data_IF_562599655911
#
_entry.id   IF_562599655911
#
_cell.length_a   1.000
_cell.length_b   1.000
_cell.length_c   1.000
_cell.angle_alpha   90.00
_cell.angle_beta   90.00
_cell.angle_gamma   90.00
#
_symmetry.space_group_name_H-M   'P 1'
#
loop_
_entity.id
_entity.type
_entity.pdbx_description
1 polymer ?
#
# COMPACT_ATOMS: atom_id res chain seq x y z
N UNK A 1 -39.64 45.07 -9.94
CA UNK A 1 -37.92 45.83 -10.59
C UNK A 1 -37.23 45.01 -10.92
N UNK A 2 -37.18 44.62 -11.93
CA UNK A 2 -36.18 43.49 -12.56
C UNK A 2 -35.34 44.26 -13.51
N UNK A 3 -34.04 44.14 -13.44
CA UNK A 3 -32.96 44.10 -14.45
C UNK A 3 -31.68 44.08 -13.67
N UNK A 4 -30.86 43.20 -14.76
CA UNK A 4 -30.55 43.00 -16.16
C UNK A 4 -29.33 42.28 -16.75
N UNK A 5 -29.07 41.31 -17.22
CA UNK A 5 -27.62 40.57 -17.92
C UNK A 5 -27.89 40.31 -19.50
N UNK A 6 -27.55 41.50 -19.86
CA UNK A 6 -27.33 41.29 -21.36
C UNK A 6 -27.31 40.06 -22.12
N UNK A 7 -28.10 39.60 -23.11
CA UNK A 7 -28.08 38.03 -24.17
C UNK A 7 -27.22 39.06 -25.32
N UNK A 8 -26.00 37.93 -25.55
CA UNK A 8 -25.38 38.93 -27.52
C UNK A 8 -25.20 37.14 -27.37
N UNK A 9 -27.11 36.96 -28.70
CA UNK A 9 -26.71 35.66 -29.45
C UNK A 9 -25.76 36.46 -31.07
N UNK A 10 -24.46 34.92 -31.08
CA UNK A 10 -24.11 35.72 -32.22
C UNK A 10 -24.41 34.24 -33.29
N UNK A 11 -25.48 34.76 -33.85
CA UNK A 11 -25.61 34.00 -35.49
C UNK A 11 -24.19 33.93 -36.61
N UNK A 12 -24.44 32.43 -36.59
CA UNK A 12 -22.92 31.95 -37.80
C UNK A 12 -23.55 32.33 -39.25
N UNK A 13 -22.54 34.17 -39.59
CA UNK A 13 -22.84 33.81 -40.91
C UNK A 13 -21.79 32.82 -41.84
N UNK A 14 -21.93 32.29 -42.70
CA UNK A 14 -21.16 31.38 -43.70
C UNK A 14 -20.33 32.06 -44.68
N UNK A 15 -19.30 33.06 -44.53
CA UNK A 15 -19.03 33.02 -45.79
C UNK A 15 -17.36 33.74 -45.55
N UNK A 16 -16.43 33.01 -46.13
CA UNK A 16 -14.98 32.92 -46.34
C UNK A 16 -14.19 32.29 -46.20
N UNK A 17 -13.71 31.53 -47.71
CA UNK A 17 -13.32 30.25 -47.85
C UNK A 17 -11.76 30.77 -48.37
N UNK A 18 -10.54 31.14 -47.29
CA UNK A 18 -9.38 31.28 -48.60
C UNK A 18 -8.30 29.98 -47.80
N UNK A 19 -8.42 29.55 -48.90
CA UNK A 19 -7.46 28.36 -49.17
C UNK A 19 -6.12 28.85 -49.50
N UNK A 20 -4.73 28.64 -49.31
CA UNK A 20 -3.64 29.33 -49.46
C UNK A 20 -3.38 27.46 -50.22
N UNK A 21 -2.78 27.61 -51.41
CA UNK A 21 -1.99 27.11 -52.05
C UNK A 21 -0.77 27.26 -52.38
N UNK A 22 0.52 26.94 -52.15
CA UNK A 22 1.82 26.71 -52.51
C UNK A 22 1.88 26.19 -53.94
N UNK A 23 2.58 26.24 -54.73
CA UNK A 23 3.26 25.70 -56.01
C UNK A 23 3.94 24.88 -55.97
N UNK A 24 4.09 23.89 -56.10
CA UNK A 24 5.18 22.45 -56.56
C UNK A 24 5.31 22.37 -58.17
N UNK A 25 6.61 22.89 -58.14
CA UNK A 25 7.03 23.03 -59.62
C UNK A 25 7.52 21.46 -59.99
N UNK A 26 6.93 21.39 -61.34
CA UNK A 26 7.06 19.98 -62.13
C UNK A 26 7.26 20.43 -63.83
N UNK A 27 8.55 20.50 -63.96
CA UNK A 27 9.36 20.32 -65.13
C UNK A 27 8.77 18.97 -66.13
N UNK A 28 8.91 19.62 -67.52
CA UNK A 28 8.03 18.68 -68.67
C UNK A 28 8.73 19.43 -69.90
N UNK A 29 9.64 18.95 -70.65
CA UNK A 29 10.05 19.52 -71.84
C UNK A 29 9.17 19.38 -73.31
N UNK A 30 9.52 20.33 -73.63
CA UNK A 30 8.81 20.71 -75.36
C UNK A 30 9.23 19.74 -76.50
N UNK A 31 8.15 18.97 -76.80
CA UNK A 31 8.45 18.33 -77.94
C UNK A 31 7.14 19.29 -79.13
N UNK A 32 8.17 19.98 -80.12
CA UNK A 32 7.52 20.64 -81.43
C UNK A 32 7.20 19.68 -82.64
N UNK A 33 5.96 19.66 -83.03
CA UNK A 33 5.79 18.87 -84.63
C UNK A 33 3.70 19.28 -84.72
N UNK A 34 4.01 20.05 -85.59
CA UNK A 34 2.68 20.52 -86.06
C UNK A 34 1.92 19.75 -87.27
N UNK A 35 0.75 19.42 -87.08
CA UNK A 35 0.02 18.72 -88.23
C UNK A 35 -1.37 19.28 -87.99
N UNK A 36 -1.39 20.05 -89.25
CA UNK A 36 -2.61 20.92 -89.77
C UNK A 36 -4.21 20.25 -90.32
N UNK A 37 -5.45 20.81 -89.61
CA UNK A 37 -6.46 19.67 -90.42
C UNK A 37 -7.71 20.81 -89.87
N UNK A 38 -8.69 20.70 -90.73
CA UNK A 38 -9.62 22.23 -90.23
C UNK A 38 -10.90 22.03 -89.87
N UNK A 39 -11.00 23.65 -89.32
CA UNK A 39 -12.52 24.11 -89.26
C UNK A 39 -13.86 23.90 -89.68
N UNK A 40 -14.61 23.07 -88.80
CA UNK A 40 -15.94 22.68 -89.22
C UNK A 40 -16.74 23.60 -87.89
N UNK A 41 -17.91 24.62 -89.35
CA UNK A 41 -18.38 25.84 -88.66
C UNK A 41 -19.68 24.68 -87.45
N UNK A 42 -19.91 25.51 -86.47
CA UNK A 42 -20.84 25.27 -85.44
C UNK A 42 -21.73 26.17 -86.01
N UNK A 43 -23.36 25.91 -86.54
CA UNK A 43 -24.46 26.42 -86.58
C UNK A 43 -25.46 26.34 -85.15
N UNK A 44 -25.57 27.22 -84.46
CA UNK A 44 -26.29 27.02 -82.98
C UNK A 44 -27.66 26.49 -83.89
N UNK A 45 -28.68 25.82 -83.85
CA UNK A 45 -29.65 25.43 -83.39
C UNK A 45 -30.55 25.45 -82.29
N UNK A 46 -30.85 26.60 -82.08
CA UNK A 46 -31.94 26.31 -80.28
C UNK A 46 -33.11 25.35 -80.53
N UNK A 47 -33.15 24.32 -79.70
CA UNK A 47 -34.55 23.76 -79.37
C UNK A 47 -35.11 23.89 -78.04
N UNK A 48 -35.64 24.11 -77.21
CA UNK A 48 -36.61 24.63 -75.92
C UNK A 48 -37.36 23.81 -75.36
N UNK A 49 -37.10 22.71 -74.83
CA UNK A 49 -37.73 22.71 -73.67
C UNK A 49 -37.77 21.75 -72.20
N UNK A 50 -37.12 22.07 -70.91
CA UNK A 50 -37.54 21.52 -69.96
C UNK A 50 -36.36 21.84 -68.78
N UNK A 51 -36.23 22.41 -67.87
CA UNK A 51 -34.98 22.71 -66.37
C UNK A 51 -34.07 21.99 -66.44
N UNK A 52 -32.90 21.76 -67.67
CA UNK A 52 -31.87 21.10 -67.45
C UNK A 52 -31.29 21.61 -66.05
N UNK A 53 -30.95 21.66 -64.99
CA UNK A 53 -30.29 22.17 -63.58
C UNK A 53 -28.93 21.05 -64.38
N UNK A 54 -27.43 21.91 -64.56
CA UNK A 54 -26.29 21.30 -65.12
C UNK A 54 -25.76 21.21 -63.49
N UNK A 55 -26.48 21.73 -62.38
CA UNK A 55 -25.89 21.06 -61.25
C UNK A 55 -26.19 20.04 -60.83
N UNK A 56 -27.79 19.33 -60.82
CA UNK A 56 -28.06 18.17 -60.38
C UNK A 56 -27.36 17.23 -61.47
N UNK A 57 -27.56 17.36 -62.74
CA UNK A 57 -26.68 16.64 -63.82
C UNK A 57 -24.58 16.33 -63.21
N UNK A 58 -24.53 17.17 -62.68
CA UNK A 58 -23.36 17.52 -61.86
C UNK A 58 -23.06 16.75 -60.64
N UNK A 59 -24.60 16.67 -59.97
CA UNK A 59 -24.07 16.08 -58.73
C UNK A 59 -24.23 14.90 -58.87
N UNK A 60 -25.80 14.37 -59.67
CA UNK A 60 -25.70 12.50 -60.24
C UNK A 60 -24.47 12.11 -60.97
N UNK A 61 -23.97 12.75 -61.65
CA UNK A 61 -22.22 12.52 -62.33
C UNK A 61 -21.16 12.07 -60.67
N UNK A 62 -21.27 13.18 -59.88
CA UNK A 62 -20.50 12.76 -58.72
C UNK A 62 -20.75 11.72 -57.49
N UNK A 63 -22.09 11.86 -57.62
CA UNK A 63 -22.57 10.50 -56.73
C UNK A 63 -22.62 9.27 -57.31
N UNK A 64 -22.15 9.33 -58.84
CA UNK A 64 -22.28 7.98 -59.35
C UNK A 64 -20.78 7.99 -59.42
N UNK A 65 -19.53 8.80 -59.42
CA UNK A 65 -18.36 8.71 -59.33
C UNK A 65 -18.17 8.02 -57.73
N UNK A 66 -18.73 8.82 -56.92
CA UNK A 66 -18.31 7.84 -54.93
C UNK A 66 -18.83 6.60 -55.31
N UNK A 67 -19.76 6.41 -55.48
CA UNK A 67 -20.31 4.92 -55.84
C UNK A 67 -19.28 3.81 -56.66
N UNK A 68 -18.78 4.28 -57.89
CA UNK A 68 -17.80 3.51 -58.22
C UNK A 68 -16.67 3.63 -57.74
N UNK A 69 -16.07 4.72 -56.71
CA UNK A 69 -14.70 4.96 -55.46
C UNK A 69 -15.33 3.58 -54.74
N UNK A 70 -16.59 4.24 -53.76
CA UNK A 70 -16.94 3.32 -52.77
C UNK A 70 -16.47 1.44 -53.20
N UNK A 71 -17.18 1.26 -54.57
CA UNK A 71 -17.27 0.01 -54.72
C UNK A 71 -15.51 -0.58 -54.96
N UNK A 72 -14.62 0.31 -55.38
CA UNK A 72 -13.07 0.02 -55.56
C UNK A 72 -12.94 -0.18 -54.50
N UNK A 73 -13.32 1.22 -53.48
CA UNK A 73 -12.59 1.27 -52.12
C UNK A 73 -12.79 -0.09 -51.35
N UNK A 74 -14.04 -0.92 -51.42
CA UNK A 74 -14.32 -1.65 -50.63
C UNK A 74 -13.94 -3.09 -50.87
N UNK A 75 -13.23 -3.11 -52.05
CA UNK A 75 -11.98 -4.25 -52.35
C UNK A 75 -10.61 -3.80 -51.70
N UNK A 76 -10.12 -2.52 -51.27
CA UNK A 76 -9.11 -2.18 -50.96
C UNK A 76 -9.18 -2.51 -49.08
N UNK A 77 -9.05 -3.87 -48.54
CA UNK A 77 -8.35 -4.55 -47.31
C UNK A 77 -7.43 -3.68 -46.83
N UNK A 78 -7.52 -3.24 -45.23
CA UNK A 78 -6.37 -2.38 -44.90
C UNK A 78 -6.83 -1.09 -44.15
N UNK A 79 -8.26 0.03 -44.87
CA UNK A 79 -8.34 1.17 -44.60
C UNK A 79 -8.35 0.93 -43.17
N UNK A 80 -8.04 1.78 -42.04
CA UNK A 80 -7.98 2.09 -40.57
C UNK A 80 -8.99 3.59 -41.00
N UNK A 81 -10.38 3.23 -40.26
CA UNK A 81 -11.57 3.90 -40.08
C UNK A 81 -11.24 4.14 -38.90
N UNK A 82 -10.63 5.47 -37.69
CA UNK A 82 -11.00 5.24 -36.24
C UNK A 82 -12.83 6.37 -36.23
N UNK A 83 -13.32 5.29 -35.47
CA UNK A 83 -14.58 6.17 -35.13
C UNK A 83 -14.58 7.62 -34.50
N UNK A 84 -14.41 8.70 -35.04
CA UNK A 84 -14.79 10.00 -34.52
C UNK A 84 -15.41 9.97 -33.04
N UNK A 85 -16.56 9.29 -32.87
CA UNK A 85 -17.09 9.38 -31.64
C UNK A 85 -16.49 8.48 -30.41
N UNK A 86 -16.15 6.88 -30.82
CA UNK A 86 -15.04 6.51 -30.06
C UNK A 86 -13.95 7.03 -29.63
N UNK A 87 -13.22 7.82 -30.14
CA UNK A 87 -12.05 8.28 -30.64
C UNK A 87 -11.87 9.46 -29.60
N UNK A 88 -13.09 10.40 -29.46
CA UNK A 88 -13.86 11.34 -28.73
C UNK A 88 -14.01 11.56 -27.16
N UNK A 89 -14.51 10.13 -27.25
CA UNK A 89 -15.19 9.37 -25.65
C UNK A 89 -13.84 8.93 -24.77
N UNK A 90 -12.93 8.18 -25.50
CA UNK A 90 -11.29 7.85 -25.59
C UNK A 90 -10.34 8.96 -25.19
N UNK A 91 -10.61 10.01 -26.04
CA UNK A 91 -9.89 11.37 -25.63
C UNK A 91 -10.55 12.16 -24.51
N UNK A 92 -11.78 11.90 -24.21
CA UNK A 92 -12.05 12.12 -22.62
C UNK A 92 -12.16 12.10 -21.55
N UNK A 93 -11.65 10.05 -21.91
CA UNK A 93 -11.20 9.38 -20.55
C UNK A 93 -9.77 9.74 -20.22
N UNK A 94 -8.92 10.09 -21.41
CA UNK A 94 -8.08 10.76 -20.95
C UNK A 94 -7.78 11.72 -20.12
N UNK A 95 -8.51 12.67 -20.09
CA UNK A 95 -8.33 14.08 -19.47
C UNK A 95 -8.24 13.75 -18.22
N UNK A 96 -6.74 14.35 -17.63
CA UNK A 96 -6.64 14.28 -15.74
C UNK A 96 -7.90 14.58 -15.22
N UNK A 97 -8.54 14.09 -14.52
CA UNK A 97 -9.35 14.59 -13.11
C UNK A 97 -8.49 15.35 -12.35
N UNK A 98 -7.29 15.51 -11.95
CA UNK A 98 -6.74 16.21 -11.19
C UNK A 98 -5.80 17.30 -11.96
N UNK A 99 -5.79 17.32 -12.71
CA UNK A 99 -4.97 18.69 -13.18
C UNK A 99 -5.58 20.05 -13.06
N UNK A 100 -4.39 20.36 -11.74
CA UNK A 100 -4.56 22.06 -11.26
C UNK A 100 -4.27 22.69 -12.35
N UNK A 101 -4.90 24.05 -11.94
CA UNK A 101 -4.85 25.34 -12.54
C UNK A 101 -2.98 25.24 -13.54
N UNK A 102 -3.36 25.21 -14.74
CA UNK A 102 -1.57 25.35 -15.47
C UNK A 102 -0.98 26.30 -15.10
N UNK A 103 -1.63 27.62 -15.17
CA UNK A 103 -0.63 28.86 -14.70
C UNK A 103 -0.11 28.60 -13.33
N UNK A 104 -0.89 28.07 -12.38
CA UNK A 104 -0.18 27.99 -10.67
C UNK A 104 0.94 26.99 -10.62
N UNK A 105 0.43 25.99 -11.83
CA UNK A 105 1.37 24.58 -12.14
C UNK A 105 2.76 25.38 -12.52
N UNK A 106 2.94 26.28 -13.55
CA UNK A 106 3.91 26.94 -13.83
C UNK A 106 4.18 27.74 -12.86
N UNK A 107 4.23 28.61 -11.80
CA UNK A 107 4.49 29.21 -10.80
C UNK A 107 5.38 28.17 -10.01
N UNK A 108 4.42 27.47 -9.70
CA UNK A 108 5.27 26.17 -8.65
C UNK A 108 6.41 25.53 -9.23
N UNK A 109 6.28 25.10 -10.32
CA UNK A 109 7.57 24.72 -11.35
C UNK A 109 9.27 25.67 -11.10
N UNK A 110 8.25 26.91 -11.41
CA UNK A 110 9.59 28.15 -10.97
C UNK A 110 10.18 28.17 -9.70
N UNK A 111 9.31 28.42 -8.53
CA UNK A 111 9.76 28.39 -7.13
C UNK A 111 10.29 26.87 -6.75
N UNK A 112 10.15 25.67 -7.04
CA UNK A 112 10.42 24.67 -6.72
C UNK A 112 12.05 24.72 -7.93
N UNK A 113 11.97 25.02 -8.76
CA UNK A 113 13.32 24.97 -9.39
C UNK A 113 14.67 26.26 -8.82
N UNK A 114 13.94 27.23 -8.44
CA UNK A 114 14.82 28.07 -7.63
C UNK A 114 14.74 27.14 -6.41
N UNK A 115 14.19 26.85 -5.55
CA UNK A 115 14.51 26.01 -4.55
C UNK A 115 15.82 24.98 -4.59
N UNK A 116 15.90 23.99 -5.32
CA UNK A 116 16.91 23.20 -6.35
C UNK A 116 18.03 23.66 -6.48
N UNK A 117 17.96 25.08 -6.93
CA UNK A 117 18.84 25.50 -7.46
C UNK A 117 19.99 26.50 -6.15
N UNK A 118 19.21 27.36 -5.44
CA UNK A 118 19.60 27.95 -4.13
C UNK A 118 20.01 26.99 -3.42
N UNK A 119 19.41 25.56 -3.24
CA UNK A 119 19.71 24.43 -2.07
C UNK A 119 19.82 23.22 -2.78
N UNK A 120 20.70 22.51 -3.40
CA UNK A 120 21.00 21.46 -3.84
C UNK A 120 21.01 20.51 -2.83
N UNK A 121 21.68 20.75 -1.19
CA UNK A 121 21.83 19.63 -0.16
C UNK A 121 20.69 19.40 0.09
N UNK A 122 19.00 19.70 -0.32
CA UNK A 122 17.78 19.64 0.53
C UNK A 122 16.87 18.84 -0.15
N UNK A 123 17.04 17.59 0.25
CA UNK A 123 16.29 16.34 -0.64
C UNK A 123 14.72 16.84 -0.73
N UNK A 124 14.12 17.25 0.17
CA UNK A 124 12.33 17.33 0.22
C UNK A 124 12.68 18.73 -1.43
N UNK A 125 13.29 19.33 -1.79
CA UNK A 125 12.97 20.25 -2.97
C UNK A 125 13.04 19.05 -3.94
N UNK A 126 13.53 18.32 -3.88
CA UNK A 126 14.35 17.43 -5.22
C UNK A 126 12.73 16.48 -5.27
N UNK A 127 12.34 15.77 -4.42
CA UNK A 127 11.15 15.35 -4.18
C UNK A 127 9.85 15.70 -4.28
N UNK A 128 9.66 16.59 -3.87
CA UNK A 128 8.65 17.98 -4.08
C UNK A 128 8.48 18.76 -5.41
N UNK A 129 9.46 18.52 -5.70
CA UNK A 129 9.50 18.53 -7.24
C UNK A 129 9.48 17.91 -8.27
N UNK A 130 10.09 16.51 -7.95
CA UNK A 130 9.27 15.41 -8.98
C UNK A 130 7.80 14.98 -8.31
N UNK A 131 7.08 15.04 -7.64
CA UNK A 131 5.74 14.78 -7.51
C UNK A 131 4.91 16.05 -8.41
N UNK A 132 5.91 17.08 -7.98
CA UNK A 132 4.88 18.31 -9.29
C UNK A 132 4.96 17.45 -10.21
N UNK A 133 5.82 17.00 -10.86
CA UNK A 133 5.70 16.87 -12.54
C UNK A 133 5.10 15.12 -12.46
N UNK A 134 5.42 14.36 -11.64
CA UNK A 134 4.02 13.51 -12.06
C UNK A 134 2.71 13.31 -11.93
N UNK A 135 2.12 14.90 -10.90
CA UNK A 135 0.87 14.77 -11.05
C UNK A 135 0.94 15.58 -12.33
N UNK A 136 1.71 16.06 -12.81
CA UNK A 136 1.42 17.17 -14.15
C UNK A 136 1.44 15.68 -15.12
N UNK A 137 1.46 14.48 -14.94
CA UNK A 137 2.08 13.48 -16.28
C UNK A 137 3.53 13.40 -16.87
N UNK A 138 4.15 14.10 -16.51
CA UNK A 138 5.11 14.18 -17.11
C UNK A 138 6.43 13.14 -16.38
N UNK A 139 6.00 12.10 -16.13
CA UNK A 139 7.02 11.08 -15.70
C UNK A 139 8.47 11.01 -16.25
N UNK A 140 8.50 11.04 -17.18
CA UNK A 140 9.78 10.90 -18.02
C UNK A 140 10.99 12.31 -17.07
N UNK A 141 10.16 13.62 -17.02
CA UNK A 141 11.06 14.28 -16.49
C UNK A 141 11.13 14.35 -14.92
N UNK A 142 10.27 13.77 -14.37
CA UNK A 142 10.27 13.45 -12.81
C UNK A 142 11.33 12.66 -12.34
N UNK A 143 11.45 11.32 -13.12
CA UNK A 143 12.13 10.20 -13.13
C UNK A 143 13.62 11.23 -13.85
N UNK A 144 13.94 11.49 -14.37
CA UNK A 144 15.39 12.54 -14.38
C UNK A 144 15.79 13.41 -13.54
N UNK A 145 14.67 14.29 -13.02
CA UNK A 145 14.89 15.07 -11.45
C UNK A 145 15.48 14.29 -10.33
N UNK A 146 14.71 13.33 -10.15
CA UNK A 146 14.99 12.48 -9.03
C UNK A 146 16.60 11.98 -9.10
N UNK A 147 17.14 11.33 -10.04
CA UNK A 147 18.21 10.82 -10.35
C UNK A 147 19.50 11.91 -9.98
N UNK A 148 19.28 13.17 -10.56
CA UNK A 148 19.41 14.26 -10.51
C UNK A 148 20.03 14.70 -8.91
N UNK A 149 19.03 14.94 -8.55
CA UNK A 149 18.33 14.71 -6.57
C UNK A 149 19.76 13.34 -6.02
N UNK A 150 19.26 12.32 -6.67
CA UNK A 150 20.48 11.39 -5.85
C UNK A 150 21.85 11.59 -6.11
N UNK A 151 22.11 12.00 -6.65
CA UNK A 151 23.40 12.06 -7.88
C UNK A 151 24.20 13.49 -6.53
N UNK A 152 23.25 14.35 -6.39
CA UNK A 152 23.62 15.40 -5.65
C UNK A 152 23.22 15.31 -3.90
N UNK A 153 22.37 14.00 -3.73
CA UNK A 153 22.36 13.94 -2.40
C UNK A 153 22.32 12.95 -2.18
N UNK A 154 23.64 11.59 -2.19
CA UNK A 154 23.56 10.15 -2.11
C UNK A 154 23.34 10.15 -0.51
N UNK A 155 23.57 10.64 0.67
CA UNK A 155 23.05 10.47 1.78
C UNK A 155 21.91 9.99 1.91
N UNK A 156 20.63 10.27 1.76
CA UNK A 156 18.89 11.16 1.54
C UNK A 156 18.04 9.80 1.05
N UNK A 157 17.51 8.75 2.81
CA UNK A 157 17.06 7.69 2.35
C UNK A 157 15.76 7.27 1.52
N UNK A 158 15.24 9.09 1.94
CA UNK A 158 13.95 9.63 1.41
C UNK A 158 14.01 9.77 -0.47
N UNK A 159 14.61 10.09 -0.51
CA UNK A 159 14.96 10.66 -2.49
C UNK A 159 15.24 9.24 -2.68
N UNK A 160 16.00 8.40 -2.49
CA UNK A 160 16.62 7.06 -3.25
C UNK A 160 14.92 6.00 -3.08
N UNK A 161 14.47 6.30 -1.76
CA UNK A 161 12.96 5.57 -1.70
C UNK A 161 11.94 6.26 -3.11
N UNK A 162 11.71 7.78 -3.15
CA UNK A 162 11.14 8.20 -3.73
C UNK A 162 11.94 8.08 -5.28
N UNK A 163 12.69 7.63 -5.54
CA UNK A 163 13.56 7.19 -7.05
C UNK A 163 13.04 6.21 -7.29
N UNK A 164 13.29 5.28 -6.38
CA UNK A 164 12.69 3.78 -6.45
C UNK A 164 11.14 3.88 -6.56
N UNK A 165 10.26 4.47 -6.10
CA UNK A 165 8.95 4.32 -6.31
C UNK A 165 8.61 4.69 -7.74
N UNK A 166 8.97 5.85 -8.38
CA UNK A 166 9.13 6.96 -9.76
C UNK A 166 9.25 5.50 -11.15
N UNK A 167 10.15 4.78 -10.54
CA UNK A 167 10.98 4.20 -11.71
C UNK A 167 10.20 2.51 -11.49
N UNK A 168 10.21 1.84 -12.77
CA UNK A 168 9.53 0.85 -12.73
C UNK A 168 10.51 -0.27 -13.17
N UNK A 169 9.98 -2.17 -12.95
CA UNK A 169 11.03 -2.92 -13.67
C UNK A 169 12.32 -3.01 -13.21
N UNK A 170 13.15 -3.49 -14.08
CA UNK A 170 14.61 -3.37 -14.13
C UNK A 170 15.54 -2.08 -13.85
N UNK A 171 15.10 -1.16 -13.97
CA UNK A 171 15.97 -0.06 -14.08
C UNK A 171 15.66 0.58 -12.14
N UNK A 172 14.64 0.30 -11.28
CA UNK A 172 14.30 0.21 -9.82
C UNK A 172 15.34 -0.21 -8.89
N UNK A 173 15.79 -2.09 -9.62
CA UNK A 173 16.48 -2.46 -9.16
C UNK A 173 17.89 -1.98 -9.11
N UNK A 174 18.13 -1.72 -10.62
CA UNK A 174 19.56 -0.94 -10.52
C UNK A 174 20.02 0.25 -9.19
N UNK A 175 18.32 1.00 -9.55
CA UNK A 175 18.73 2.59 -8.36
C UNK A 175 18.77 2.03 -7.19
N UNK A 176 18.28 0.91 -6.76
CA UNK A 176 17.62 0.05 -5.61
C UNK A 176 19.85 -0.44 -5.24
N UNK A 177 20.11 -0.73 -6.03
CA UNK A 177 21.47 -1.62 -6.05
C UNK A 177 22.83 0.19 -5.80
N UNK A 178 22.56 0.85 -5.87
CA UNK A 178 22.88 2.20 -5.87
C UNK A 178 23.17 2.59 -4.65
N UNK A 179 21.68 2.75 -4.42
CA UNK A 179 21.34 3.33 -3.18
C UNK A 179 21.52 2.59 -2.23
N UNK A 180 21.57 1.13 -1.70
CA UNK A 180 22.28 0.44 -0.99
C UNK A 180 23.98 0.52 -1.04
N UNK A 181 24.37 0.64 -1.90
CA UNK A 181 25.85 1.28 -2.08
C UNK A 181 26.27 2.12 -1.29
N UNK A 182 25.29 3.68 -1.55
CA UNK A 182 25.55 4.58 -1.02
C UNK A 182 24.78 4.91 -0.23
N UNK A 183 24.39 3.80 0.73
CA UNK A 183 23.57 3.53 2.20
C UNK A 183 23.35 2.32 2.35
N UNK A 184 24.47 1.42 3.17
CA UNK A 184 24.36 -0.28 3.45
C UNK A 184 23.25 0.01 4.64
N UNK A 185 23.46 0.80 5.50
CA UNK A 185 22.80 0.87 7.03
C UNK A 185 21.38 1.12 6.94
N UNK A 186 20.66 1.95 5.99
CA UNK A 186 19.36 1.83 5.83
C UNK A 186 18.18 0.81 5.54
N UNK A 187 17.42 0.52 6.56
CA UNK A 187 16.75 -0.71 6.97
C UNK A 187 15.81 -0.42 6.18
N UNK A 188 14.91 0.77 5.66
CA UNK A 188 13.88 1.49 4.78
C UNK A 188 13.79 0.84 2.96
N UNK A 189 15.75 0.98 2.79
CA UNK A 189 15.79 0.62 0.98
C UNK A 189 16.05 -0.72 1.23
N UNK A 190 16.63 -1.29 2.21
CA UNK A 190 16.72 -3.27 2.11
C UNK A 190 15.32 -3.46 1.85
N UNK A 191 14.08 -3.20 2.62
CA UNK A 191 12.85 -3.29 2.62
C UNK A 191 12.22 -3.18 1.46
N UNK A 192 12.44 -1.96 1.07
CA UNK A 192 11.95 -1.53 -0.41
C UNK A 192 12.85 -2.06 -1.63
N UNK A 193 13.79 -3.00 -1.39
CA UNK A 193 14.78 -3.97 -2.76
C UNK A 193 13.93 -5.01 -2.51
N UNK A 194 13.46 -5.52 -0.95
CA UNK A 194 12.82 -6.83 -1.18
C UNK A 194 11.34 -6.55 -1.80
N UNK A 195 11.34 -5.54 -1.65
CA UNK A 195 9.05 -5.84 -2.03
C UNK A 195 9.33 -5.37 -3.80
N UNK A 196 10.47 -4.76 -4.61
CA UNK A 196 10.67 -5.12 -5.89
C UNK A 196 10.83 -6.30 -6.43
N UNK A 197 11.58 -7.15 -5.94
CA UNK A 197 11.42 -8.61 -6.29
C UNK A 197 10.03 -9.89 -6.19
N UNK A 198 10.07 -9.68 -7.26
CA UNK A 198 9.00 -10.90 -7.41
C UNK A 198 9.06 -12.22 -6.90
N UNK A 199 10.39 -12.86 -7.06
CA UNK A 199 10.98 -14.05 -6.32
C UNK A 199 11.04 -13.54 -5.15
N UNK A 200 10.85 -15.56 -4.32
CA UNK A 200 10.58 -15.44 -3.06
C UNK A 200 12.56 -15.46 -2.84
N UNK A 201 12.92 -16.37 -3.73
CA UNK A 201 14.32 -16.92 -3.93
C UNK A 201 15.07 -15.27 -3.45
N UNK A 202 14.75 -14.37 -4.34
CA UNK A 202 15.38 -13.43 -4.54
C UNK A 202 15.48 -12.49 -3.14
N UNK A 203 13.98 -12.19 -2.85
CA UNK A 203 13.80 -11.82 -1.67
C UNK A 203 14.72 -12.12 -0.40
N UNK A 204 15.16 -13.53 -0.42
CA UNK A 204 15.66 -14.58 0.47
C UNK A 204 17.02 -13.77 0.79
N UNK A 205 17.68 -13.73 -0.92
CA UNK A 205 19.14 -13.42 -1.18
C UNK A 205 19.08 -12.14 -0.91
N UNK A 206 18.41 -10.67 -0.82
CA UNK A 206 18.17 -9.25 -0.43
C UNK A 206 18.24 -9.10 1.10
N UNK A 207 17.69 -10.13 1.75
CA UNK A 207 17.68 -9.87 3.14
C UNK A 207 18.86 -10.60 3.84
N UNK A 208 19.60 -11.53 3.35
CA UNK A 208 20.94 -12.37 3.80
C UNK A 208 21.79 -10.94 3.97
N UNK A 209 21.55 -10.44 2.72
CA UNK A 209 22.73 -9.25 2.59
C UNK A 209 22.41 -8.11 3.45
N UNK A 210 20.68 -7.90 3.31
CA UNK A 210 20.59 -6.33 4.87
C UNK A 210 21.24 -6.88 5.62
N UNK A 211 20.93 -8.13 6.36
CA UNK A 211 21.38 -8.93 7.71
C UNK A 211 23.12 -8.85 7.94
N UNK A 212 23.32 -9.07 6.94
CA UNK A 212 24.85 -8.38 6.76
C UNK A 212 25.64 -7.41 7.02
N UNK A 213 24.72 -6.54 6.56
CA UNK A 213 24.88 -4.67 6.74
C UNK A 213 24.58 -4.19 7.96
N UNK A 214 23.09 -4.96 7.99
CA UNK A 214 22.52 -4.66 9.76
C UNK A 214 22.03 -5.66 10.64
N UNK A 215 22.80 -5.82 11.36
CA UNK A 215 22.14 -7.29 12.27
C UNK A 215 21.55 -7.25 13.59
N UNK A 216 21.45 -5.25 13.61
CA UNK A 216 20.67 -5.06 14.81
C UNK A 216 19.23 -4.63 14.31
N UNK A 217 18.69 -4.64 13.10
CA UNK A 217 17.45 -4.47 12.93
C UNK A 217 16.76 -5.57 12.88
N UNK A 218 15.52 -5.37 13.76
CA UNK A 218 14.44 -6.00 14.44
C UNK A 218 14.08 -6.22 13.05
N UNK A 219 13.39 -5.28 12.54
CA UNK A 219 12.08 -5.34 10.87
C UNK A 219 12.95 -5.75 10.40
N UNK A 220 14.12 -6.25 9.80
CA UNK A 220 14.38 -6.65 8.69
C UNK A 220 14.29 -8.65 9.63
N UNK A 221 14.71 -9.14 10.50
CA UNK A 221 14.81 -10.05 10.83
C UNK A 221 13.25 -10.79 10.89
N UNK A 222 12.44 -10.17 10.73
CA UNK A 222 11.05 -10.23 11.22
C UNK A 222 10.43 -10.61 9.43
N UNK A 223 11.16 -10.22 8.67
CA UNK A 223 10.87 -9.81 7.08
C UNK A 223 11.79 -11.32 6.21
N UNK A 224 12.31 -11.07 7.19
CA UNK A 224 13.41 -12.45 6.59
C UNK A 224 12.64 -14.00 7.35
N UNK A 225 12.72 -14.00 8.20
CA UNK A 225 11.46 -14.97 8.96
C UNK A 225 10.61 -15.37 8.48
N UNK A 226 9.70 -14.25 8.09
CA UNK A 226 8.16 -14.67 7.02
C UNK A 226 8.41 -15.25 5.90
N UNK A 227 9.31 -15.59 5.24
CA UNK A 227 9.98 -15.93 4.25
C UNK A 227 10.70 -17.16 4.00
N UNK A 228 10.66 -17.74 5.86
CA UNK A 228 12.01 -18.90 5.49
C UNK A 228 10.74 -19.62 6.46
N UNK A 229 11.61 -21.25 5.88
CA UNK A 229 10.68 -22.52 6.30
C UNK A 229 11.01 -22.48 7.63
N UNK A 230 10.01 -23.40 8.95
CA UNK A 230 10.20 -23.10 9.99
C UNK A 230 11.42 -23.53 10.62
N UNK A 231 12.25 -24.51 10.13
CA UNK A 231 13.37 -25.01 10.26
C UNK A 231 14.60 -24.06 9.73
N UNK A 232 14.71 -23.44 8.63
CA UNK A 232 15.51 -22.46 8.64
C UNK A 232 15.51 -20.91 9.62
N UNK A 233 14.17 -20.93 9.63
CA UNK A 233 13.51 -19.62 10.90
C UNK A 233 14.10 -20.24 12.16
N UNK A 234 13.79 -21.05 12.08
CA UNK A 234 14.68 -21.57 13.88
C UNK A 234 15.81 -20.82 13.94
N UNK A 235 16.85 -21.74 12.85
CA UNK A 235 18.27 -20.84 12.50
C UNK A 235 18.73 -19.68 12.45
N UNK A 236 17.68 -18.93 11.67
CA UNK A 236 17.70 -17.51 11.94
C UNK A 236 17.51 -16.37 13.17
N UNK A 237 16.26 -17.07 13.41
CA UNK A 237 15.75 -16.54 14.82
C UNK A 237 17.03 -16.69 16.08
N UNK A 238 17.87 -17.71 15.84
CA UNK A 238 18.76 -17.93 16.74
C UNK A 238 20.01 -16.97 16.88
N UNK A 239 20.14 -16.81 15.66
CA UNK A 239 21.17 -15.74 15.07
C UNK A 239 20.51 -14.22 15.68
N UNK A 240 19.29 -14.01 14.97
CA UNK A 240 18.34 -13.08 15.12
C UNK A 240 18.60 -12.68 16.75
N UNK A 241 18.43 -13.47 18.08
CA UNK A 241 18.56 -13.18 19.24
C UNK A 241 19.27 -12.65 19.79
N UNK A 242 21.07 -13.43 19.39
CA UNK A 242 22.03 -13.06 19.92
C UNK A 242 22.62 -11.63 19.14
N UNK A 243 22.30 -11.14 18.00
CA UNK A 243 22.49 -9.69 17.46
C UNK A 243 21.03 -8.39 18.37
N UNK A 244 19.79 -9.69 18.82
CA UNK A 244 18.53 -8.42 18.88
C UNK A 244 18.22 -8.96 19.85
N UNK A 245 19.40 -8.58 20.54
CA UNK A 245 18.86 -9.52 22.72
C UNK A 245 17.34 -8.39 23.14
N UNK A 246 17.27 -7.51 22.85
CA UNK A 246 16.31 -6.60 23.03
C UNK A 246 14.76 -6.72 22.90
N UNK A 247 15.17 -7.38 21.69
CA UNK A 247 13.66 -7.77 21.22
C UNK A 247 12.77 -8.94 21.77
N UNK A 248 11.42 -8.63 22.32
CA UNK A 248 10.93 -9.39 23.24
C UNK A 248 10.28 -10.07 22.00
N UNK A 249 9.46 -9.93 21.20
CA UNK A 249 8.92 -10.93 20.00
C UNK A 249 9.87 -11.73 19.12
N UNK A 250 11.07 -11.47 19.16
CA UNK A 250 12.00 -12.75 18.05
C UNK A 250 12.35 -13.73 19.21
N UNK A 251 12.31 -13.66 20.28
CA UNK A 251 12.34 -14.22 21.60
C UNK A 251 11.09 -15.20 21.48
N UNK A 252 9.93 -14.43 21.68
CA UNK A 252 8.77 -15.44 21.60
C UNK A 252 8.58 -16.61 20.33
N UNK A 253 9.00 -15.77 18.80
CA UNK A 253 9.09 -16.55 17.81
C UNK A 253 9.69 -17.59 17.83
N UNK A 254 11.21 -17.54 18.24
CA UNK A 254 12.56 -18.75 18.54
C UNK A 254 11.64 -19.66 19.25
N UNK A 255 10.82 -18.99 20.98
CA UNK A 255 10.25 -20.47 22.02
C UNK A 255 9.28 -20.85 20.98
N UNK A 256 8.45 -20.52 20.28
CA UNK A 256 7.43 -21.02 19.59
C UNK A 256 7.76 -22.19 18.21
N UNK A 257 8.97 -22.03 18.09
CA UNK A 257 9.32 -22.78 16.81
C UNK A 257 10.11 -23.82 17.50
N UNK A 258 11.44 -24.08 18.42
CA UNK A 258 11.85 -24.94 18.98
C UNK A 258 11.02 -25.97 20.31
N UNK A 259 11.80 -27.01 20.13
CA UNK A 259 11.66 -28.10 20.90
C UNK A 259 11.10 -27.82 22.42
N UNK A 260 10.22 -28.25 23.42
CA UNK A 260 10.30 -27.64 24.57
C UNK A 260 11.54 -27.27 25.09
N UNK A 261 12.54 -28.47 25.51
CA UNK A 261 14.01 -28.14 26.17
C UNK A 261 14.42 -27.21 25.57
N UNK A 262 14.62 -26.60 24.73
CA UNK A 262 15.13 -25.53 24.03
C UNK A 262 14.64 -23.98 24.30
N UNK A 263 13.38 -24.40 23.91
CA UNK A 263 12.18 -22.99 24.00
C UNK A 263 12.26 -22.83 25.88
N UNK A 264 12.42 -23.43 26.92
CA UNK A 264 13.05 -23.29 28.05
C UNK A 264 14.24 -22.34 28.42
N UNK A 265 15.30 -23.44 28.15
CA UNK A 265 16.41 -22.22 27.78
C UNK A 265 16.73 -20.89 26.87
N UNK A 266 16.13 -21.02 26.01
CA UNK A 266 15.65 -19.59 25.19
C UNK A 266 14.78 -18.33 25.90
N UNK A 267 13.88 -18.91 26.47
CA UNK A 267 12.95 -18.02 27.61
C UNK A 267 13.70 -17.70 28.52
N UNK A 268 15.07 -18.29 29.44
CA UNK A 268 15.46 -18.22 30.62
C UNK A 268 16.25 -17.09 29.84
N UNK A 269 17.20 -17.11 29.05
CA UNK A 269 18.39 -16.68 28.08
C UNK A 269 17.25 -14.83 27.97
N UNK A 270 15.96 -14.96 27.13
CA UNK A 270 15.64 -13.51 27.24
C UNK A 270 14.93 -13.21 27.94
N UNK A 271 14.85 -13.79 29.35
CA UNK A 271 14.33 -13.20 30.98
C UNK A 271 15.90 -12.09 31.39
N UNK A 272 16.83 -13.04 30.80
CA UNK A 272 18.45 -12.38 31.68
C UNK A 272 18.89 -11.31 30.63
N UNK A 273 18.00 -10.92 29.50
CA UNK A 273 18.20 -9.94 28.64
C UNK A 273 17.27 -8.62 28.76
N UNK A 274 16.27 -9.02 29.27
CA UNK A 274 14.66 -8.59 29.18
C UNK A 274 13.76 -9.10 30.40
N UNK A 275 14.59 -8.39 32.02
CA UNK A 275 13.72 -8.63 32.72
C UNK A 275 12.38 -8.47 32.92
N UNK A 276 12.49 -6.96 32.40
CA UNK A 276 10.71 -6.29 32.69
C UNK A 276 9.80 -6.20 31.81
N UNK A 277 9.75 -7.46 30.49
CA UNK A 277 8.85 -7.77 29.62
C UNK A 277 7.48 -8.87 30.13
N UNK A 278 6.37 -8.70 30.72
CA UNK A 278 6.13 -9.90 31.11
C UNK A 278 5.37 -11.27 29.85
N UNK A 279 5.05 -10.27 28.76
CA UNK A 279 5.43 -11.32 27.48
C UNK A 279 6.17 -12.74 27.82
N UNK A 280 7.24 -12.78 27.92
CA UNK A 280 8.28 -13.77 27.90
C UNK A 280 7.88 -14.48 29.10
N UNK A 281 7.09 -14.06 30.33
CA UNK A 281 6.70 -14.94 31.72
C UNK A 281 5.35 -15.59 31.15
N UNK A 282 4.96 -15.17 30.57
CA UNK A 282 3.28 -15.81 30.08
C UNK A 282 3.89 -16.71 28.98
N UNK A 283 4.38 -16.28 27.83
CA UNK A 283 4.86 -17.59 26.83
C UNK A 283 5.35 -18.66 27.58
N UNK A 284 6.11 -18.52 28.67
CA UNK A 284 6.93 -19.65 29.33
C UNK A 284 5.68 -20.40 30.74
N UNK A 285 4.97 -20.08 31.00
CA UNK A 285 3.64 -20.24 31.44
C UNK A 285 2.75 -21.05 30.64
N UNK A 286 2.16 -20.83 29.62
CA UNK A 286 1.80 -21.42 28.21
C UNK A 286 2.94 -22.41 27.82
N UNK A 287 3.81 -22.29 27.61
CA UNK A 287 4.46 -23.67 27.27
C UNK A 287 4.62 -24.90 28.06
N UNK A 288 4.41 -24.53 29.50
CA UNK A 288 4.34 -25.52 31.05
C UNK A 288 3.05 -26.13 30.45
N UNK A 289 1.88 -25.49 29.95
CA UNK A 289 -0.05 -25.57 30.08
C UNK A 289 0.39 -26.77 29.02
N UNK A 290 1.10 -26.42 27.81
CA UNK A 290 0.72 -27.34 26.79
C UNK A 290 1.53 -28.94 26.97
N UNK A 291 1.99 -29.09 27.92
CA UNK A 291 2.80 -30.47 27.95
C UNK A 291 1.92 -30.77 29.51
N UNK A 292 1.09 -30.48 30.14
CA UNK A 292 0.57 -30.44 31.32
C UNK A 292 0.88 -30.53 33.03
N UNK A 293 2.09 -29.50 32.85
CA UNK A 293 2.62 -29.13 34.27
C UNK A 293 1.66 -28.15 34.14
N UNK A 294 1.12 -28.04 35.56
CA UNK A 294 -0.48 -27.47 35.63
C UNK A 294 0.20 -26.66 36.79
N UNK A 295 0.77 -27.45 38.15
CA UNK A 295 1.58 -26.41 39.18
C UNK A 295 2.68 -25.72 39.18
N UNK A 296 3.64 -25.78 37.67
CA UNK A 296 4.34 -25.08 37.28
C UNK A 296 3.96 -23.51 36.94
N UNK A 297 2.60 -23.31 36.42
CA UNK A 297 2.15 -22.61 35.60
C UNK A 297 1.64 -21.32 37.33
N UNK A 298 1.15 -21.90 38.07
CA UNK A 298 1.14 -20.54 38.98
C UNK A 298 2.66 -20.00 39.80
N UNK A 299 3.44 -21.07 39.64
CA UNK A 299 4.68 -20.68 40.31
C UNK A 299 5.08 -19.83 39.77
N UNK A 300 5.09 -20.13 38.07
CA UNK A 300 5.74 -18.88 36.73
C UNK A 300 5.22 -17.57 36.94
N UNK A 301 3.73 -17.65 37.31
CA UNK A 301 3.25 -16.25 37.35
C UNK A 301 3.66 -15.27 38.60
N UNK A 302 3.41 -16.05 39.52
CA UNK A 302 3.95 -15.74 40.95
C UNK A 302 5.26 -15.02 40.61
N UNK A 303 6.46 -15.62 40.61
CA UNK A 303 7.44 -15.23 40.17
C UNK A 303 7.66 -14.11 39.09
N UNK A 304 6.60 -13.91 37.80
CA UNK A 304 6.77 -13.09 37.40
C UNK A 304 6.09 -11.74 37.80
N UNK A 305 5.41 -11.79 38.91
CA UNK A 305 5.08 -10.47 39.24
C UNK A 305 5.92 -10.41 40.06
N UNK A 306 6.53 -11.06 40.81
CA UNK A 306 7.78 -10.48 41.95
C UNK A 306 8.88 -9.96 41.30
N UNK A 307 9.46 -11.13 40.03
CA UNK A 307 10.46 -10.32 39.13
C UNK A 307 10.00 -8.74 38.40
N UNK A 308 8.55 -8.80 37.81
CA UNK A 308 8.48 -7.25 37.47
C UNK A 308 8.03 -6.09 38.54
N UNK A 309 7.29 -6.33 39.85
CA UNK A 309 8.10 -5.33 41.06
C UNK A 309 9.42 -5.12 41.29
N UNK A 310 10.21 -6.11 41.25
CA UNK A 310 11.92 -6.02 41.75
C UNK A 310 12.22 -5.20 40.36
N UNK A 311 11.79 -5.14 39.03
CA UNK A 311 12.65 -4.43 38.12
C UNK A 311 11.67 -2.77 38.10
N UNK A 312 10.80 -2.79 39.27
CA UNK A 312 9.80 -1.06 39.43
C UNK A 312 9.28 -1.33 38.20
N UNK A 313 8.38 -2.07 37.34
CA UNK A 313 7.45 -2.00 36.47
C UNK A 313 6.03 -2.17 37.07
N UNK A 314 5.48 -1.02 36.86
CA UNK A 314 4.13 -0.88 37.07
C UNK A 314 2.97 -2.09 36.77
N UNK A 315 2.71 -2.69 37.42
CA UNK A 315 1.85 -3.77 37.34
C UNK A 315 0.08 -2.85 36.77
N UNK A 316 -0.30 -2.46 35.20
CA UNK A 316 -1.48 -2.76 34.92
C UNK A 316 -1.98 -3.73 34.94
N UNK A 317 -2.79 -3.61 35.53
CA UNK A 317 -4.14 -4.93 35.61
C UNK A 317 -4.80 -4.83 34.64
N UNK A 318 -5.21 -4.05 33.07
CA UNK A 318 -6.11 -4.02 32.07
C UNK A 318 -5.19 -5.37 31.12
N UNK A 319 -3.86 -4.70 31.42
CA UNK A 319 -3.12 -5.20 30.25
C UNK A 319 -2.41 -6.85 30.27
N UNK A 320 -2.79 -7.67 31.64
CA UNK A 320 -3.02 -8.91 32.00
C UNK A 320 -3.99 -9.58 32.65
N UNK A 321 -5.22 -8.57 32.24
CA UNK A 321 -6.22 -9.07 32.21
C UNK A 321 -6.67 -9.38 30.66
N UNK A 322 -5.91 -8.25 29.02
CA UNK A 322 -6.05 -8.21 28.18
C UNK A 322 -5.08 -9.58 27.74
N UNK A 323 -4.47 -10.07 28.40
CA UNK A 323 -2.96 -10.92 28.10
C UNK A 323 -4.33 -12.57 28.58
N UNK A 324 -4.37 -12.28 29.58
CA UNK A 324 -5.73 -13.62 30.02
C UNK A 324 -6.63 -14.07 28.70
N UNK A 325 -7.10 -12.99 28.37
CA UNK A 325 -8.35 -13.43 27.26
C UNK A 325 -7.14 -14.12 25.94
N UNK A 326 -6.32 -13.52 25.83
CA UNK A 326 -5.66 -13.69 24.57
C UNK A 326 -4.54 -15.51 24.43
N UNK A 327 -4.33 -16.00 26.09
CA UNK A 327 -4.31 -17.16 26.33
C UNK A 327 -5.18 -18.20 26.14
N UNK A 328 -6.85 -17.53 27.34
CA UNK A 328 -7.83 -18.49 26.74
C UNK A 328 -8.21 -18.82 25.28
N UNK A 329 -7.78 -17.50 24.28
CA UNK A 329 -8.50 -17.83 22.86
C UNK A 329 -7.18 -18.80 22.28
N UNK A 330 -5.79 -18.68 23.07
CA UNK A 330 -5.17 -19.89 22.43
C UNK A 330 -5.47 -20.96 23.22
N UNK A 331 -6.52 -21.60 23.73
CA UNK A 331 -6.81 -22.92 24.42
C UNK A 331 -6.08 -22.79 25.78
N UNK A 332 -5.44 -22.45 26.29
CA UNK A 332 -4.32 -22.22 27.21
C UNK A 332 -5.15 -21.75 28.74
N UNK A 333 -6.20 -22.61 29.45
CA UNK A 333 -7.08 -22.35 30.11
C UNK A 333 -6.38 -22.00 31.69
N UNK A 334 -5.42 -23.23 31.95
CA UNK A 334 -4.63 -22.77 32.97
C UNK A 334 -3.96 -21.28 33.47
N UNK A 335 -3.23 -21.31 32.37
CA UNK A 335 -2.05 -19.90 32.41
C UNK A 335 -3.52 -18.80 32.56
N UNK A 336 -4.53 -18.84 32.07
CA UNK A 336 -5.91 -17.73 32.53
C UNK A 336 -6.19 -17.43 33.29
N UNK A 337 -6.38 -19.03 34.03
CA UNK A 337 -6.83 -18.39 35.74
C UNK A 337 -6.01 -18.53 36.39
N UNK A 338 -4.31 -18.79 36.14
CA UNK A 338 -3.43 -18.35 37.70
C UNK A 338 -3.07 -16.83 37.16
N UNK A 339 -3.29 -16.30 36.26
CA UNK A 339 -3.18 -15.11 36.06
C UNK A 339 -3.86 -14.46 36.70
N UNK A 340 -5.56 -14.54 36.25
CA UNK A 340 -6.32 -13.89 36.87
C UNK A 340 -5.81 -14.00 38.56
N UNK A 341 -5.98 -15.22 38.93
CA UNK A 341 -5.67 -15.53 40.42
C UNK A 341 -5.04 -14.57 41.16
N UNK A 342 -4.02 -14.20 40.42
CA UNK A 342 -2.50 -13.87 40.95
C UNK A 342 -2.72 -11.56 40.72
N UNK A 343 -3.74 -11.41 39.45
CA UNK A 343 -3.32 -10.29 39.62
C UNK A 343 -4.91 -9.63 39.75
N UNK A 344 -6.12 -10.38 39.79
CA UNK A 344 -7.17 -9.72 40.47
C UNK A 344 -7.13 -9.00 41.60
N UNK A 345 -6.67 -9.48 42.48
CA UNK A 345 -6.03 -8.16 43.75
C UNK A 345 -5.25 -7.22 43.74
N UNK A 346 -4.40 -7.20 42.84
CA UNK A 346 -3.42 -6.15 42.67
C UNK A 346 -4.18 -4.95 42.14
N UNK A 347 -4.38 -3.89 42.73
CA UNK A 347 -4.66 -2.21 42.95
C UNK A 347 -6.26 -2.02 43.07
N UNK A 348 -6.98 -3.04 43.24
CA UNK A 348 -8.48 -2.58 44.13
C UNK A 348 -8.59 -3.15 45.31
N UNK A 349 -9.29 -1.57 45.74
CA UNK A 349 -9.12 -1.32 47.60
C UNK A 349 -10.30 -2.39 47.60
N UNK A 350 -10.28 -3.00 48.65
CA UNK A 350 -11.23 -3.56 49.72
C UNK A 350 -12.63 -3.32 49.23
N UNK A 351 -13.20 -2.33 49.30
CA UNK A 351 -14.57 -2.08 49.60
C UNK A 351 -14.74 -1.99 48.26
N UNK A 352 -14.42 -1.71 47.15
CA UNK A 352 -14.75 -1.82 45.11
C UNK A 352 -14.32 -2.85 45.04
N UNK A 353 -13.57 -4.06 45.32
CA UNK A 353 -13.29 -5.25 44.64
C UNK A 353 -14.73 -6.11 44.19
N UNK A 354 -15.40 -6.20 44.86
CA UNK A 354 -16.56 -6.65 44.81
C UNK A 354 -17.63 -5.82 43.32
N UNK A 355 -17.70 -4.78 43.10
CA UNK A 355 -18.27 -4.15 41.74
C UNK A 355 -17.41 -4.46 40.80
N UNK A 356 -15.93 -4.28 40.89
CA UNK A 356 -14.83 -4.07 39.93
C UNK A 356 -14.77 -5.80 39.53
N UNK A 357 -14.61 -6.79 40.37
CA UNK A 357 -14.31 -7.64 39.51
C UNK A 357 -16.00 -8.65 39.31
N UNK A 358 -16.80 -7.76 39.18
CA UNK A 358 -18.00 -8.30 38.74
C UNK A 358 -18.27 -7.44 36.97
N UNK A 359 -18.23 -6.27 36.93
CA UNK A 359 -17.64 -5.80 36.01
C UNK A 359 -16.98 -6.20 35.12
N UNK A 360 -15.76 -6.80 35.68
CA UNK A 360 -14.05 -7.49 34.86
C UNK A 360 -15.14 -8.72 34.21
N UNK A 361 -15.74 -9.42 35.23
CA UNK A 361 -16.00 -11.10 34.78
C UNK A 361 -17.41 -10.78 33.90
N UNK A 362 -18.14 -9.51 33.59
CA UNK A 362 -19.38 -9.44 32.90
C UNK A 362 -18.84 -8.73 31.17
N UNK A 363 -17.06 -8.42 31.48
CA UNK A 363 -16.53 -7.64 30.49
C UNK A 363 -15.81 -9.31 29.61
N UNK A 364 -15.61 -10.06 30.50
CA UNK A 364 -14.80 -11.11 29.51
C UNK A 364 -16.35 -12.02 29.19
N UNK A 365 -17.48 -11.99 29.72
CA UNK A 365 -18.78 -12.52 29.00
C UNK A 365 -18.67 -12.03 27.34
N UNK A 366 -18.63 -10.48 27.46
CA UNK A 366 -18.38 -9.83 26.14
C UNK A 366 -17.57 -10.18 25.32
N UNK A 367 -16.49 -10.69 25.35
CA UNK A 367 -15.23 -11.17 24.86
C UNK A 367 -15.14 -12.17 24.47
N UNK A 368 -16.46 -13.08 25.11
CA UNK A 368 -15.98 -14.43 25.06
C UNK A 368 -15.16 -15.64 25.71
N UNK A 369 -14.59 -15.02 26.75
CA UNK A 369 -13.47 -15.40 27.26
C UNK A 369 -14.86 -16.36 28.86
N UNK A 370 -14.81 -17.09 28.68
CA UNK A 370 -15.91 -18.19 29.55
C UNK A 370 -14.73 -18.54 30.00
N UNK A 371 -13.56 -19.52 30.38
CA UNK A 371 -13.12 -19.53 31.53
C UNK A 371 -12.20 -18.78 32.17
N UNK A 372 -11.90 -17.38 31.69
CA UNK A 372 -11.84 -16.40 32.61
C UNK A 372 -12.87 -15.34 33.39
N UNK A 373 -14.23 -15.57 32.97
CA UNK A 373 -15.18 -15.34 33.85
C UNK A 373 -15.08 -16.47 35.02
N UNK A 374 -15.08 -17.32 34.81
CA UNK A 374 -15.25 -18.50 35.62
C UNK A 374 -14.00 -18.45 37.09
N UNK A 375 -12.65 -18.07 36.34
CA UNK A 375 -11.87 -18.29 37.26
C UNK A 375 -11.68 -16.81 38.00
N UNK A 376 -12.74 -15.56 37.74
CA UNK A 376 -13.02 -14.18 38.38
C UNK A 376 -14.10 -14.81 39.36
N UNK A 377 -15.10 -15.56 38.85
CA UNK A 377 -15.84 -16.02 39.39
C UNK A 377 -15.59 -16.64 40.73
N UNK A 378 -14.84 -18.03 40.56
CA UNK A 378 -14.15 -18.50 41.62
C UNK A 378 -13.71 -17.59 42.60
N UNK A 379 -12.49 -17.42 42.45
CA UNK A 379 -11.81 -16.23 42.99
C UNK A 379 -13.08 -15.36 44.14
N UNK A 380 -13.67 -14.61 43.23
CA UNK A 380 -14.52 -13.85 44.15
C UNK A 380 -15.81 -14.80 45.32
N UNK A 381 -16.41 -15.82 44.26
CA UNK A 381 -16.66 -16.61 46.00
C UNK A 381 -15.60 -17.28 46.91
N UNK A 382 -14.16 -17.37 46.58
CA UNK A 382 -13.34 -17.84 47.50
C UNK A 382 -13.32 -16.51 49.04
N UNK A 383 -13.24 -15.33 47.66
CA UNK A 383 -12.80 -14.32 49.14
C UNK A 383 -14.13 -13.55 49.76
N UNK A 384 -15.76 -13.71 49.24
CA UNK A 384 -16.98 -13.44 49.67
C UNK A 384 -17.85 -14.82 49.61
N UNK A 385 -18.06 -16.02 50.76
CA UNK A 385 -18.59 -17.15 50.50
C UNK A 385 -20.05 -16.56 50.53
N UNK A 386 -20.43 -15.41 51.82
CA UNK A 386 -21.71 -14.91 52.41
C UNK A 386 -22.45 -14.00 51.31
N UNK A 387 -22.08 -14.07 50.14
CA UNK A 387 -22.21 -12.24 49.07
C UNK A 387 -23.75 -13.22 48.43
N UNK A 388 -25.16 -13.70 48.34
CA UNK A 388 -25.50 -14.17 47.92
C UNK A 388 -25.74 -13.57 45.93
N UNK A 389 -25.78 -12.16 46.04
CA UNK A 389 -25.63 -11.97 44.57
C UNK A 389 -24.35 -12.19 43.78
N UNK A 390 -23.24 -12.51 44.16
CA UNK A 390 -22.19 -12.96 43.79
C UNK A 390 -22.32 -14.56 43.10
N UNK A 391 -22.99 -15.19 44.22
CA UNK A 391 -23.60 -16.56 44.33
C UNK A 391 -24.45 -16.84 42.76
N UNK A 392 -25.56 -16.07 42.68
CA UNK A 392 -26.22 -15.78 41.67
C UNK A 392 -26.11 -15.93 40.44
N UNK A 393 -25.06 -14.73 40.08
CA UNK A 393 -24.77 -14.23 38.72
C UNK A 393 -23.90 -15.00 38.55
N UNK A 394 -23.43 -15.63 39.66
CA UNK A 394 -22.12 -17.19 38.91
C UNK A 394 -23.49 -17.89 38.60
N UNK A 395 -24.26 -19.15 39.08
CA UNK A 395 -25.08 -19.40 39.10
C UNK A 395 -26.15 -19.25 37.47
N UNK A 396 -26.22 -18.28 37.28
CA UNK A 396 -26.82 -17.67 35.68
C UNK A 396 -25.57 -17.71 34.75
N UNK A 397 -23.99 -17.57 34.89
CA UNK A 397 -23.53 -17.48 33.96
C UNK A 397 -23.26 -18.75 33.79
N UNK A 398 -23.07 -20.38 34.64
CA UNK A 398 -23.21 -21.34 34.44
C UNK A 398 -24.15 -21.81 33.37
N UNK A 399 -25.63 -21.47 34.13
CA UNK A 399 -26.46 -21.87 33.28
C UNK A 399 -26.49 -21.36 32.08
N UNK A 400 -25.95 -20.53 31.43
CA UNK A 400 -26.06 -19.66 29.64
C UNK A 400 -24.46 -20.75 29.46
N UNK A 401 -23.54 -20.88 29.93
CA UNK A 401 -22.09 -21.29 29.19
C UNK A 401 -21.42 -22.51 29.91
N UNK A 402 -22.41 -23.19 30.92
CA UNK A 402 -21.81 -24.65 31.46
C UNK A 402 -21.52 -25.19 30.33
N UNK A 403 -20.53 -25.88 30.24
CA UNK A 403 -20.23 -27.49 30.05
C UNK A 403 -20.63 -28.27 30.53
N UNK A 404 -21.54 -29.03 30.56
CA UNK A 404 -21.69 -29.94 31.03
C UNK A 404 -21.10 -31.49 30.92
#
# INVERSE_FOLDING_TARGET
>A
MASQYGQTGTSMDPRIQSGMMTPLSGTMTSINSGLLTPGWRTGVQTGVSTDLDLRKIGQARNQLMDIKLSQVSDSVAGQTNVDPKGYLTDLQSMIPQHGGDINDIKKARLLLKSVRETNPKHPPAWIASARLEEVVGKLQVARNLIMQGCEQNPKSEDLWLEAVRLHSGDRAKSIVATAVRSMPLSVRIWMKAADIEIDVAAKKKVFRKALEHIPTSVRLWKAAVELEDPDDARILLTRAVECCSTSTELWLALARLETYENARKVLNKAREHIPTDRQIWLSAARLEETRGQSEMVDKIVDRALTSLKANMVEINRELWLRDAVDAEKATCRLTSQAIINNVLAIGVEAEDRKHTWMEDADSFVAQEAFECARAVYAHALQTFPNKKSIWLRAAHFEKNHGTT
#
